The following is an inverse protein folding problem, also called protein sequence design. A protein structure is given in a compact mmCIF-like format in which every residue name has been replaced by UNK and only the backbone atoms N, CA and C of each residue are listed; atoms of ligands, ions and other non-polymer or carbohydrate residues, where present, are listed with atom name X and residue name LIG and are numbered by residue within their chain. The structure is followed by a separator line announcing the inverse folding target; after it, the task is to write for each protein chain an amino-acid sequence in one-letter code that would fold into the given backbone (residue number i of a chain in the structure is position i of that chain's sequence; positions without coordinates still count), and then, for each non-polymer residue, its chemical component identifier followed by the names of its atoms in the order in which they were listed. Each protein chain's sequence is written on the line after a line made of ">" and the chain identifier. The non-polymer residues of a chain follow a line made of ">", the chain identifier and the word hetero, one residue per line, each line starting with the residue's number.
data_IF_672761831526
#
_entry.id   IF_672761831526
#
_cell.length_a   1.000
_cell.length_b   1.000
_cell.length_c   1.000
_cell.angle_alpha   90.00
_cell.angle_beta   90.00
_cell.angle_gamma   90.00
#
_symmetry.space_group_name_H-M   'P 1'
#
loop_
_entity.id
_entity.type
_entity.pdbx_description
1 polymer ?
#
# COMPACT_ATOMS: atom_id res chain seq x y z
N UNK A 1 -19.60 -5.60 -3.07
CA UNK A 1 -19.46 -6.85 -3.31
C UNK A 1 -18.02 -7.06 -2.79
N UNK A 2 -18.15 -7.94 -1.32
CA UNK A 2 -17.08 -8.91 -0.96
C UNK A 2 -17.54 -10.05 -0.91
N UNK A 3 -16.06 -10.28 -1.01
CA UNK A 3 -16.17 -12.06 -0.84
C UNK A 3 -16.61 -12.86 -0.01
N UNK A 4 -17.34 -13.27 0.23
CA UNK A 4 -18.45 -14.75 0.67
C UNK A 4 -18.37 -15.72 0.70
N UNK A 5 -17.42 -16.90 1.60
CA UNK A 5 -17.78 -18.37 1.36
C UNK A 5 -16.71 -19.09 0.69
N UNK A 6 -16.48 -20.15 1.11
CA UNK A 6 -17.41 -20.78 2.47
C UNK A 6 -16.55 -22.23 2.34
N UNK A 7 -16.14 -22.50 3.77
CA UNK A 7 -15.64 -23.84 4.53
C UNK A 7 -16.61 -24.93 4.66
N UNK A 8 -17.03 -25.89 4.57
CA UNK A 8 -17.92 -27.33 4.93
C UNK A 8 -19.31 -27.58 4.36
N UNK A 9 -19.32 -28.79 3.35
CA UNK A 9 -20.09 -29.67 3.24
C UNK A 9 -19.50 -30.48 2.05
N UNK A 10 -19.33 -32.00 2.37
CA UNK A 10 -19.94 -33.02 2.90
C UNK A 10 -20.54 -33.85 1.64
N UNK A 11 -19.63 -35.17 1.42
CA UNK A 11 -20.02 -36.14 0.84
C UNK A 11 -21.28 -35.81 0.10
N UNK A 12 -21.69 -36.61 -1.07
CA UNK A 12 -23.27 -37.36 -1.69
C UNK A 12 -23.10 -37.16 -2.91
N UNK A 13 -23.34 -38.92 -3.48
CA UNK A 13 -23.57 -39.22 -4.86
C UNK A 13 -24.17 -38.83 -5.60
N UNK A 14 -24.12 -38.99 -6.94
CA UNK A 14 -24.94 -39.52 -7.88
C UNK A 14 -25.84 -38.60 -8.80
N UNK A 15 -25.61 -39.26 -10.16
CA UNK A 15 -26.46 -39.24 -11.64
C UNK A 15 -26.80 -38.02 -11.98
N UNK A 16 -26.50 -37.33 -13.33
CA UNK A 16 -26.55 -38.13 -14.48
C UNK A 16 -28.16 -38.09 -15.45
N UNK A 17 -27.59 -37.12 -16.93
CA UNK A 17 -28.44 -37.13 -18.24
C UNK A 17 -30.04 -37.11 -18.17
N UNK A 18 -30.65 -36.53 -19.26
CA UNK A 18 -30.58 -35.56 -20.25
C UNK A 18 -31.80 -35.02 -20.99
N UNK A 19 -31.55 -34.04 -21.84
CA UNK A 19 -32.84 -33.36 -22.36
C UNK A 19 -33.53 -33.70 -23.37
N UNK A 20 -34.74 -32.79 -23.75
CA UNK A 20 -35.12 -32.91 -24.95
C UNK A 20 -36.02 -31.55 -25.65
N UNK A 21 -35.61 -30.09 -26.43
CA UNK A 21 -35.68 -30.67 -27.94
C UNK A 21 -37.34 -29.49 -28.00
N UNK A 22 -36.60 -28.37 -29.32
CA UNK A 22 -38.06 -28.05 -30.09
C UNK A 22 -38.14 -26.53 -30.21
N UNK A 23 -37.87 -25.17 -31.37
CA UNK A 23 -37.69 -25.31 -32.21
C UNK A 23 -39.21 -24.49 -33.11
N UNK A 24 -38.33 -23.24 -33.90
CA UNK A 24 -39.74 -22.70 -34.56
C UNK A 24 -39.24 -21.51 -34.16
N UNK A 25 -39.12 -20.48 -34.86
CA UNK A 25 -38.57 -20.31 -36.59
C UNK A 25 -39.55 -18.70 -36.84
N UNK A 26 -38.50 -18.37 -38.06
CA UNK A 26 -38.62 -17.66 -38.70
C UNK A 26 -39.18 -15.78 -38.67
N UNK A 27 -38.48 -14.66 -38.86
CA UNK A 27 -38.80 -13.63 -40.16
C UNK A 27 -39.57 -12.19 -39.15
N UNK A 28 -38.64 -11.32 -39.75
CA UNK A 28 -38.85 -9.56 -40.43
C UNK A 28 -39.39 -8.00 -40.12
N UNK A 29 -38.45 -7.38 -39.70
CA UNK A 29 -38.25 -6.25 -39.78
C UNK A 29 -39.38 -5.56 -41.03
N UNK A 30 -40.11 -4.70 -40.59
CA UNK A 30 -39.52 -2.87 -40.69
C UNK A 30 -39.95 -1.90 -40.20
N UNK A 31 -38.91 -0.93 -39.90
CA UNK A 31 -38.52 0.93 -39.88
C UNK A 31 -39.96 1.65 -39.33
N UNK A 32 -39.83 2.11 -38.24
CA UNK A 32 -40.16 3.29 -38.07
C UNK A 32 -39.24 4.01 -37.01
N UNK A 33 -39.28 5.98 -37.68
CA UNK A 33 -38.50 6.84 -37.08
C UNK A 33 -36.95 7.03 -36.37
N UNK A 34 -36.62 8.02 -36.80
CA UNK A 34 -35.25 8.74 -36.41
C UNK A 34 -36.43 10.04 -35.56
N UNK A 35 -35.26 10.58 -34.62
CA UNK A 35 -35.55 11.36 -34.48
C UNK A 35 -34.13 12.73 -34.25
N UNK A 36 -34.17 13.76 -34.17
CA UNK A 36 -33.35 14.91 -34.32
C UNK A 36 -31.62 14.91 -34.12
N UNK A 37 -30.68 15.30 -35.22
CA UNK A 37 -29.20 15.64 -34.54
C UNK A 37 -29.33 16.53 -33.68
N UNK A 38 -28.61 17.01 -32.78
CA UNK A 38 -28.11 17.89 -31.77
C UNK A 38 -26.82 17.57 -31.28
N UNK A 39 -25.63 18.45 -31.34
CA UNK A 39 -24.54 18.60 -31.08
C UNK A 39 -23.38 17.24 -31.25
N UNK A 40 -22.76 17.55 -31.78
CA UNK A 40 -21.06 16.54 -32.04
C UNK A 40 -20.71 17.62 -30.87
N UNK A 41 -20.37 16.96 -29.96
CA UNK A 41 -18.84 17.29 -28.97
C UNK A 41 -18.10 15.82 -28.82
N UNK A 42 -17.26 15.61 -29.85
CA UNK A 42 -16.24 14.82 -29.62
C UNK A 42 -15.52 15.08 -28.51
N UNK A 43 -15.56 14.31 -27.47
CA UNK A 43 -14.14 14.09 -26.33
C UNK A 43 -13.47 13.54 -26.82
N UNK A 44 -12.53 13.95 -27.22
CA UNK A 44 -11.11 13.47 -27.19
C UNK A 44 -10.29 13.50 -26.13
N UNK A 45 -10.74 12.65 -25.74
CA UNK A 45 -9.41 12.18 -24.00
C UNK A 45 -8.24 11.78 -24.96
N UNK A 46 -6.95 12.82 -25.43
CA UNK A 46 -5.95 12.85 -25.50
C UNK A 46 -5.27 14.06 -24.93
N UNK A 47 -5.10 13.74 -23.66
CA UNK A 47 -4.06 14.74 -22.75
C UNK A 47 -3.20 13.67 -22.00
N UNK A 48 -1.94 13.99 -23.27
CA UNK A 48 -0.19 13.78 -23.07
C UNK A 48 0.13 14.39 -22.07
N UNK A 49 0.13 14.85 -21.01
CA UNK A 49 0.94 15.81 -20.43
C UNK A 49 2.48 15.21 -20.10
N UNK A 50 3.58 15.72 -21.43
CA UNK A 50 5.01 15.55 -21.44
C UNK A 50 5.37 16.58 -20.61
N UNK A 51 5.78 16.06 -19.20
CA UNK A 51 6.73 16.97 -18.40
C UNK A 51 8.09 17.07 -19.15
N UNK A 52 8.58 17.98 -19.71
CA UNK A 52 9.73 17.68 -20.33
C UNK A 52 10.15 18.55 -19.48
N UNK A 53 11.30 17.89 -19.04
CA UNK A 53 12.64 18.06 -18.64
C UNK A 53 13.57 18.58 -19.51
N UNK A 54 13.99 19.92 -19.55
CA UNK A 54 14.76 21.05 -20.08
C UNK A 54 16.22 20.17 -20.27
N UNK A 55 16.92 19.79 -21.31
CA UNK A 55 18.25 19.06 -21.22
C UNK A 55 18.91 20.18 -21.06
N UNK A 56 19.71 20.05 -20.07
CA UNK A 56 21.09 21.07 -19.87
C UNK A 56 21.66 21.36 -21.09
N UNK A 57 22.48 21.97 -21.97
CA UNK A 57 23.03 22.69 -23.11
C UNK A 57 24.61 21.59 -23.06
N UNK A 58 24.84 20.72 -24.43
CA UNK A 58 25.75 20.28 -24.73
C UNK A 58 26.77 21.24 -24.39
N UNK A 59 28.16 20.98 -23.58
CA UNK A 59 29.58 21.94 -24.12
C UNK A 59 29.96 21.12 -25.32
N UNK A 60 30.35 21.85 -26.01
CA UNK A 60 31.17 21.96 -27.53
C UNK A 60 32.34 21.40 -27.27
N UNK A 61 32.41 20.13 -27.79
CA UNK A 61 34.15 19.62 -28.08
C UNK A 61 34.97 20.18 -29.24
N UNK A 62 36.20 20.12 -29.33
CA UNK A 62 36.69 20.67 -30.43
C UNK A 62 36.70 20.02 -31.25
N UNK A 63 36.80 19.90 -32.86
CA UNK A 63 36.87 18.83 -34.06
C UNK A 63 38.19 18.90 -34.27
N UNK A 64 38.62 17.27 -34.33
CA UNK A 64 39.52 16.96 -35.35
C UNK A 64 39.73 16.02 -36.20
N UNK A 65 40.11 16.33 -37.50
CA UNK A 65 40.91 16.23 -38.84
C UNK A 65 40.10 14.51 -39.07
N UNK A 66 39.87 14.75 -40.18
CA UNK A 66 39.79 13.33 -41.08
C UNK A 66 41.44 12.66 -41.66
N UNK A 67 41.31 11.31 -41.16
CA UNK A 67 41.78 10.41 -42.41
C UNK A 67 41.25 8.93 -42.57
N UNK A 68 40.68 8.84 -43.77
CA UNK A 68 39.65 7.64 -44.24
C UNK A 68 40.21 6.37 -43.86
N UNK A 69 39.59 5.24 -44.04
CA UNK A 69 39.70 4.08 -44.76
C UNK A 69 38.34 3.41 -44.87
N UNK A 70 38.23 2.84 -45.40
CA UNK A 70 37.14 1.98 -46.41
C UNK A 70 37.24 0.51 -45.90
N UNK A 71 35.94 0.01 -44.95
CA UNK A 71 35.98 -1.82 -45.15
C UNK A 71 34.25 -2.21 -44.57
N UNK A 72 33.94 -2.31 -45.71
CA UNK A 72 32.68 -3.10 -45.84
C UNK A 72 31.55 -3.62 -44.93
N UNK A 73 30.44 -3.37 -45.36
CA UNK A 73 29.33 -3.38 -44.37
C UNK A 73 28.74 -4.74 -44.32
N UNK A 74 29.04 -5.24 -42.70
CA UNK A 74 27.90 -6.10 -41.89
C UNK A 74 26.83 -5.78 -41.82
N UNK A 75 25.73 -5.98 -42.16
CA UNK A 75 24.46 -5.84 -41.52
C UNK A 75 24.46 -7.00 -40.73
N UNK A 76 24.37 -7.53 -39.30
CA UNK A 76 24.03 -8.38 -38.56
C UNK A 76 23.03 -7.71 -38.02
N UNK A 77 21.87 -8.85 -38.32
CA UNK A 77 20.71 -8.37 -38.01
C UNK A 77 20.14 -7.82 -36.36
N UNK A 78 19.24 -7.01 -35.91
CA UNK A 78 18.92 -6.06 -35.24
C UNK A 78 17.44 -6.61 -34.61
N UNK A 79 17.45 -7.71 -34.43
CA UNK A 79 16.03 -8.41 -33.59
C UNK A 79 16.35 -8.58 -32.68
N UNK A 80 17.15 -7.99 -31.69
CA UNK A 80 17.13 -8.13 -29.88
C UNK A 80 17.40 -6.42 -29.53
N UNK A 81 15.89 -6.38 -28.67
CA UNK A 81 16.41 -5.16 -28.65
C UNK A 81 17.72 -4.94 -26.90
N UNK A 82 18.31 -3.69 -27.34
CA UNK A 82 19.11 -3.55 -26.78
C UNK A 82 19.14 -4.20 -24.82
N UNK A 83 19.61 -5.09 -24.16
CA UNK A 83 19.91 -5.10 -23.21
C UNK A 83 20.27 -4.33 -22.51
N UNK A 84 20.08 -3.16 -22.08
CA UNK A 84 20.76 -2.13 -21.41
C UNK A 84 21.25 -2.24 -20.19
N UNK A 85 22.83 -2.37 -20.42
CA UNK A 85 24.04 -2.62 -19.68
C UNK A 85 23.64 -2.46 -18.37
N UNK A 86 23.22 -3.50 -17.08
CA UNK A 86 23.26 -2.23 -16.15
C UNK A 86 24.55 -1.83 -15.76
N UNK A 87 24.64 -0.93 -16.21
CA UNK A 87 25.99 0.21 -16.04
C UNK A 87 26.17 1.16 -14.59
N UNK A 88 27.13 0.29 -13.51
CA UNK A 88 27.19 0.98 -12.04
C UNK A 88 27.47 1.94 -12.25
N UNK A 89 26.96 3.58 -12.34
CA UNK A 89 27.93 4.69 -12.21
C UNK A 89 27.93 4.63 -10.65
N UNK A 90 29.44 5.12 -10.39
CA UNK A 90 29.93 5.30 -9.13
C UNK A 90 28.74 6.65 -8.49
N UNK A 91 28.12 5.97 -7.28
CA UNK A 91 27.89 6.97 -6.86
C UNK A 91 28.15 8.36 -6.66
N UNK A 92 27.84 9.26 -6.32
CA UNK A 92 28.10 10.48 -6.12
C UNK A 92 27.61 11.01 -4.78
N UNK A 93 27.01 9.92 -4.13
CA UNK A 93 26.55 9.97 -2.98
C UNK A 93 27.17 8.99 -1.73
N UNK A 94 28.11 9.31 -0.64
CA UNK A 94 28.59 8.38 0.01
C UNK A 94 27.58 7.49 0.82
N UNK A 95 27.95 6.25 1.06
CA UNK A 95 27.20 5.07 1.89
C UNK A 95 27.34 6.18 3.20
N UNK A 96 27.52 6.66 4.00
CA UNK A 96 27.66 7.10 5.15
C UNK A 96 26.32 8.28 5.25
N UNK A 97 25.73 9.15 4.05
CA UNK A 97 24.57 9.26 3.37
C UNK A 97 23.33 8.68 4.84
N UNK A 98 23.35 7.49 4.81
CA UNK A 98 21.89 6.52 4.81
C UNK A 98 22.03 6.21 6.86
N UNK A 99 23.00 6.86 7.08
CA UNK A 99 23.18 6.91 8.64
C UNK A 99 22.29 7.73 9.38
N UNK A 100 21.80 8.40 8.68
CA UNK A 100 20.35 9.20 9.30
C UNK A 100 19.02 8.32 9.25
N UNK A 101 18.82 7.86 7.62
CA UNK A 101 17.39 7.30 7.58
C UNK A 101 17.67 5.89 8.30
N UNK A 102 18.69 5.46 8.62
CA UNK A 102 19.16 3.70 9.29
C UNK A 102 18.43 4.40 10.84
N UNK A 103 18.86 4.98 11.44
CA UNK A 103 18.36 5.86 13.08
C UNK A 103 16.96 6.24 12.80
N UNK A 104 16.29 7.06 11.51
CA UNK A 104 15.04 7.60 12.03
C UNK A 104 14.27 5.90 11.84
N UNK A 105 14.72 4.99 10.76
CA UNK A 105 14.11 4.07 10.53
C UNK A 105 13.91 3.07 12.06
N UNK A 106 15.08 2.86 12.69
CA UNK A 106 15.02 2.26 14.36
C UNK A 106 13.83 3.36 14.94
N UNK A 107 14.46 3.91 15.12
CA UNK A 107 13.51 5.20 16.42
C UNK A 107 12.35 5.29 15.89
N UNK A 108 11.64 5.50 14.58
CA UNK A 108 10.17 5.19 13.83
C UNK A 108 9.50 4.30 14.15
N UNK A 109 9.97 2.96 14.31
CA UNK A 109 9.46 1.66 14.15
C UNK A 109 9.86 1.45 15.80
N UNK A 110 10.60 1.87 16.58
CA UNK A 110 10.28 1.69 18.04
C UNK A 110 9.31 2.08 18.47
N UNK A 111 9.16 3.73 17.99
CA UNK A 111 8.07 4.36 18.51
C UNK A 111 6.63 4.18 18.27
N UNK A 112 6.64 3.82 16.69
CA UNK A 112 5.33 3.40 16.26
C UNK A 112 4.64 2.23 16.76
N UNK A 113 5.87 0.57 17.69
CA UNK A 113 5.27 -0.62 18.13
C UNK A 113 5.15 0.31 19.58
N UNK A 114 5.24 1.32 20.20
CA UNK A 114 5.82 1.30 21.42
C UNK A 114 4.59 2.30 21.91
N UNK A 115 3.75 3.10 20.59
CA UNK A 115 2.89 3.86 20.96
C UNK A 115 1.09 2.97 20.63
N UNK A 116 1.86 1.82 19.79
CA UNK A 116 0.90 1.27 19.60
C UNK A 116 0.27 -0.02 20.46
N UNK A 117 1.42 -0.34 21.47
CA UNK A 117 0.90 -0.98 22.45
C UNK A 117 0.09 0.10 23.39
N UNK A 118 0.58 0.89 23.78
CA UNK A 118 -0.07 1.83 24.66
C UNK A 118 -1.13 2.08 24.38
N UNK A 119 -1.67 2.39 23.20
CA UNK A 119 -3.06 2.57 22.37
C UNK A 119 -3.83 1.29 22.81
N UNK A 120 -3.38 0.35 22.28
CA UNK A 120 -4.14 -1.48 22.99
C UNK A 120 -3.94 -1.13 24.38
N UNK A 121 -3.53 -1.00 25.45
CA UNK A 121 -3.50 -0.51 26.47
C UNK A 121 -5.14 0.01 27.02
N UNK A 122 -4.52 1.42 26.33
CA UNK A 122 -6.19 2.50 26.76
C UNK A 122 -6.89 2.33 25.88
N UNK A 123 -6.86 1.39 24.70
CA UNK A 123 -8.55 1.09 24.22
C UNK A 123 -8.87 -0.52 25.02
N UNK A 124 -7.84 -0.91 25.48
CA UNK A 124 -8.98 -2.17 26.39
C UNK A 124 -9.31 -1.90 27.31
N UNK A 125 -8.68 -0.94 28.54
CA UNK A 125 -9.18 -0.34 29.60
C UNK A 125 -10.50 0.74 29.25
N UNK A 126 -10.19 1.52 28.18
CA UNK A 126 -12.01 1.78 27.56
C UNK A 126 -12.78 1.43 27.78
N UNK A 127 -12.47 0.22 26.90
CA UNK A 127 -13.87 -0.66 26.55
C UNK A 127 -14.17 -1.78 28.29
N UNK A 128 -13.48 -1.97 28.68
CA UNK A 128 -13.96 -2.51 30.56
C UNK A 128 -14.33 -1.39 31.31
N UNK A 129 -14.02 0.20 30.95
CA UNK A 129 -14.97 0.98 31.75
C UNK A 129 -16.40 1.12 30.99
N UNK A 130 -16.31 1.49 29.75
CA UNK A 130 -17.63 1.66 29.11
C UNK A 130 -18.66 -0.21 28.91
N UNK A 131 -18.21 -1.09 29.46
CA UNK A 131 -18.80 -2.34 29.42
C UNK A 131 -19.46 -1.95 31.03
N UNK A 132 -18.89 -1.59 32.29
CA UNK A 132 -19.56 -1.14 33.09
C UNK A 132 -19.83 -0.08 33.44
N UNK A 133 -19.97 1.14 32.39
CA UNK A 133 -20.52 2.15 32.47
C UNK A 133 -22.05 2.56 31.93
N UNK A 134 -21.41 1.29 30.68
CA UNK A 134 -22.83 0.45 30.25
C UNK A 134 -24.04 -0.43 30.37
N UNK A 135 -23.54 -0.91 31.91
CA UNK A 135 -24.62 -1.63 32.19
C UNK A 135 -25.26 -0.73 33.19
N UNK A 136 -24.66 0.49 33.57
CA UNK A 136 -25.56 1.55 34.61
C UNK A 136 -26.37 2.36 33.77
N UNK A 137 -25.81 2.84 32.16
CA UNK A 137 -26.47 3.66 30.88
C UNK A 137 -27.96 2.92 30.62
N UNK A 138 -27.57 1.73 30.72
CA UNK A 138 -29.04 0.98 30.13
C UNK A 138 -29.89 1.17 30.81
N UNK A 139 -29.98 1.28 31.92
CA UNK A 139 -30.83 1.88 33.56
C UNK A 139 -31.63 3.18 32.44
N UNK A 140 -30.87 4.16 32.41
CA UNK A 140 -31.54 5.52 32.21
C UNK A 140 -31.93 6.10 30.72
N UNK A 141 -31.39 4.95 29.79
CA UNK A 141 -31.35 5.03 28.33
C UNK A 141 -32.81 4.60 27.64
N UNK A 142 -33.57 4.07 28.53
CA UNK A 142 -34.87 3.72 28.09
C UNK A 142 -36.23 4.87 27.93
N UNK A 143 -35.87 6.19 27.99
CA UNK A 143 -36.80 7.27 27.91
C UNK A 143 -36.10 8.17 26.89
N UNK A 144 -34.93 8.21 25.99
CA UNK A 144 -34.82 8.92 24.43
C UNK A 144 -35.38 8.63 23.29
N UNK A 145 -36.51 9.44 22.65
CA UNK A 145 -36.95 9.72 21.35
C UNK A 145 -35.68 9.64 20.62
N UNK A 146 -35.53 8.91 19.20
CA UNK A 146 -34.52 8.87 18.31
C UNK A 146 -35.11 10.03 17.50
N UNK A 147 -34.34 11.01 17.19
CA UNK A 147 -34.08 11.84 16.23
C UNK A 147 -33.50 11.39 14.77
N UNK A 148 -34.42 11.48 13.64
CA UNK A 148 -34.07 11.20 12.75
C UNK A 148 -33.59 11.93 11.60
N UNK A 149 -32.59 11.38 10.68
CA UNK A 149 -32.24 11.67 9.66
C UNK A 149 -31.55 10.69 8.77
N UNK A 150 -32.21 10.35 7.76
CA UNK A 150 -31.99 9.27 6.95
C UNK A 150 -30.34 9.28 6.50
N UNK A 151 -29.36 9.91 6.36
CA UNK A 151 -28.63 9.88 6.00
C UNK A 151 -27.24 9.56 6.84
N UNK A 152 -27.46 10.04 8.19
CA UNK A 152 -26.37 9.52 8.68
C UNK A 152 -27.05 8.04 9.33
N UNK A 153 -27.81 7.85 9.85
CA UNK A 153 -28.28 6.60 9.96
C UNK A 153 -27.80 5.69 8.97
N UNK A 154 -27.62 5.58 7.29
CA UNK A 154 -27.25 5.05 6.48
C UNK A 154 -25.64 4.71 7.06
N UNK A 155 -24.85 5.75 6.63
CA UNK A 155 -23.63 6.25 7.02
C UNK A 155 -23.21 4.91 8.57
N UNK A 156 -23.76 5.27 9.23
CA UNK A 156 -23.93 4.45 10.57
C UNK A 156 -24.00 2.82 10.51
N UNK A 157 -24.66 2.52 9.78
CA UNK A 157 -25.33 1.15 9.16
C UNK A 157 -24.54 0.52 8.65
N UNK A 158 -23.40 1.25 7.47
CA UNK A 158 -22.52 0.77 6.94
C UNK A 158 -21.25 0.58 7.64
N UNK A 159 -20.51 1.47 8.37
CA UNK A 159 -20.13 1.60 8.80
C UNK A 159 -19.90 0.76 10.27
N UNK A 160 -21.11 0.10 10.66
CA UNK A 160 -21.45 -0.89 11.47
C UNK A 160 -20.80 -2.35 10.97
N UNK A 161 -21.53 -2.05 9.38
CA UNK A 161 -21.28 -3.55 8.74
C UNK A 161 -19.94 -3.58 8.16
N UNK A 162 -18.60 -2.79 8.31
CA UNK A 162 -17.36 -3.22 8.03
C UNK A 162 -16.61 -4.27 9.23
N UNK A 163 -15.80 -4.69 8.37
CA UNK A 163 -15.02 -5.58 9.89
C UNK A 163 -13.85 -4.39 10.43
N UNK A 164 -13.73 -5.29 11.32
CA UNK A 164 -12.38 -4.07 12.08
C UNK A 164 -11.31 -3.87 10.78
N UNK A 165 -10.98 -4.48 10.53
CA UNK A 165 -10.13 -4.22 9.35
C UNK A 165 -10.60 -3.40 8.15
N UNK A 166 -11.75 -3.59 7.60
CA UNK A 166 -11.73 -2.31 6.61
C UNK A 166 -12.14 -1.24 7.66
N UNK A 167 -12.67 -1.02 8.81
CA UNK A 167 -12.55 0.29 9.74
C UNK A 167 -11.28 0.80 9.70
N UNK A 168 -10.24 0.17 9.95
CA UNK A 168 -8.97 0.94 10.69
C UNK A 168 -8.63 1.15 9.10
N UNK A 169 -8.76 0.28 7.95
CA UNK A 169 -8.23 0.42 6.68
C UNK A 169 -8.61 1.94 6.38
N UNK A 170 -9.90 2.31 6.35
CA UNK A 170 -10.86 3.51 5.96
C UNK A 170 -10.46 4.79 6.52
N UNK A 171 -9.72 4.96 7.46
CA UNK A 171 -8.58 6.13 7.81
C UNK A 171 -7.41 6.06 6.52
N UNK A 172 -6.56 5.32 6.59
CA UNK A 172 -5.72 4.80 5.59
C UNK A 172 -5.93 5.48 4.34
N UNK A 173 -6.95 5.19 3.64
CA UNK A 173 -7.55 5.42 2.70
C UNK A 173 -8.12 6.60 2.31
N UNK A 174 -8.78 6.90 4.07
CA UNK A 174 -8.90 8.55 3.36
C UNK A 174 -7.72 9.40 3.84
N UNK A 175 -6.86 9.36 4.33
CA UNK A 175 -5.45 10.03 4.03
C UNK A 175 -4.66 10.04 3.15
N UNK A 176 -4.53 8.87 2.62
CA UNK A 176 -4.08 8.48 0.74
C UNK A 176 -5.31 9.42 -0.41
N UNK A 177 -6.61 9.39 -0.10
CA UNK A 177 -7.70 10.39 -0.79
C UNK A 177 -6.92 11.94 -0.89
N UNK A 178 -6.64 12.19 0.56
CA UNK A 178 -6.31 13.71 1.31
C UNK A 178 -5.37 14.17 0.47
N UNK A 179 -4.03 13.19 0.70
CA UNK A 179 -2.63 13.50 0.25
C UNK A 179 -2.72 13.73 -1.05
N UNK A 180 -3.63 12.92 -1.61
CA UNK A 180 -3.99 13.02 -3.39
C UNK A 180 -4.31 14.34 -3.75
N UNK A 181 -5.65 14.71 -3.03
CA UNK A 181 -6.19 16.02 -3.22
C UNK A 181 -5.22 16.84 -3.17
N UNK A 182 -4.15 17.42 -2.05
CA UNK A 182 -2.98 17.69 -2.36
C UNK A 182 -2.45 18.26 -3.16
N UNK A 183 -1.69 17.20 -4.01
CA UNK A 183 -1.05 17.08 -5.56
C UNK A 183 -1.94 17.67 -5.94
N UNK A 184 -2.83 17.89 -6.24
CA UNK A 184 -3.89 18.63 -7.30
C UNK A 184 -3.71 20.15 -6.94
N UNK A 185 -3.31 20.80 -5.74
CA UNK A 185 -3.08 21.89 -5.47
C UNK A 185 -1.93 22.53 -6.19
N UNK A 186 -1.59 23.17 -7.19
CA UNK A 186 -0.51 23.99 -7.37
C UNK A 186 0.45 24.56 -6.87
N UNK A 187 0.07 25.74 -5.83
CA UNK A 187 0.66 26.08 -4.76
C UNK A 187 1.15 25.11 -3.92
N UNK A 188 1.01 23.65 -3.95
CA UNK A 188 1.79 22.95 -2.45
C UNK A 188 2.78 21.96 -3.34
N UNK A 189 2.72 22.57 -4.40
CA UNK A 189 3.31 21.20 -5.52
C UNK A 189 5.09 21.13 -5.02
N UNK A 190 5.70 22.10 -4.69
CA UNK A 190 6.68 22.40 -4.31
C UNK A 190 7.50 21.90 -2.85
N UNK A 191 6.36 21.66 -2.24
CA UNK A 191 6.19 21.52 -0.73
C UNK A 191 5.83 19.73 -1.04
N UNK A 192 4.68 18.77 -1.73
CA UNK A 192 4.63 17.86 -2.47
C UNK A 192 6.05 16.65 -2.70
N UNK A 193 6.66 17.75 -3.45
CA UNK A 193 7.95 16.89 -4.36
C UNK A 193 8.69 17.02 -3.33
N UNK A 194 9.12 17.88 -2.18
CA UNK A 194 9.76 17.95 -1.23
C UNK A 194 9.70 16.49 -0.26
N UNK A 195 8.28 16.48 0.31
CA UNK A 195 8.25 15.74 1.53
C UNK A 195 7.41 14.61 1.49
N UNK A 196 6.78 14.70 0.18
CA UNK A 196 5.92 13.38 -0.41
C UNK A 196 6.13 12.35 -0.98
N UNK A 197 7.65 13.02 -1.73
CA UNK A 197 8.44 11.79 -2.56
C UNK A 197 9.74 11.56 -1.99
N UNK A 198 10.00 10.23 -1.61
CA UNK A 198 11.07 9.83 -1.71
C UNK A 198 12.40 9.77 -2.54
N UNK A 199 13.58 10.27 -2.31
CA UNK A 199 14.59 10.54 -3.27
C UNK A 199 16.03 10.54 -2.07
N UNK A 200 17.03 9.64 -2.14
CA UNK A 200 18.18 9.60 -1.56
C UNK A 200 19.17 10.35 -1.70
N UNK A 201 19.18 11.48 -2.75
CA UNK A 201 19.70 12.55 -3.22
C UNK A 201 18.86 14.16 -2.70
N UNK A 202 17.77 13.91 -1.63
CA UNK A 202 16.99 14.97 -1.07
C UNK A 202 17.99 15.63 -0.56
N UNK A 203 17.77 16.87 0.12
CA UNK A 203 18.30 16.86 1.80
C UNK A 203 17.60 17.01 2.76
N UNK A 204 15.87 16.16 2.38
CA UNK A 204 14.89 16.22 3.48
C UNK A 204 15.16 14.42 2.82
N UNK A 205 15.61 13.71 4.00
CA UNK A 205 15.95 12.39 3.80
C UNK A 205 14.93 11.34 4.81
N UNK A 206 14.60 11.79 5.80
CA UNK A 206 13.33 11.22 7.06
C UNK A 206 12.39 11.03 6.81
N UNK A 207 11.58 12.55 7.01
CA UNK A 207 10.28 12.95 6.59
C UNK A 207 9.27 12.23 5.42
N UNK A 208 9.77 11.60 3.72
CA UNK A 208 9.56 11.71 3.05
C UNK A 208 9.40 9.87 3.18
N UNK A 209 10.43 9.55 4.45
CA UNK A 209 10.13 7.93 4.17
C UNK A 209 8.69 7.46 4.74
N UNK A 210 7.76 8.62 6.04
CA UNK A 210 6.73 8.14 6.50
C UNK A 210 5.97 8.46 5.20
N UNK A 211 5.68 9.95 4.87
CA UNK A 211 5.05 10.87 3.63
C UNK A 211 4.56 10.15 2.02
N UNK A 212 5.92 10.03 1.64
CA UNK A 212 5.82 9.13 0.31
C UNK A 212 4.77 8.01 0.73
N UNK A 213 4.46 7.12 1.75
CA UNK A 213 3.53 5.60 1.89
C UNK A 213 2.24 6.21 1.19
N UNK A 214 1.66 8.15 1.65
CA UNK A 214 0.53 8.49 1.42
C UNK A 214 0.55 8.91 0.01
N UNK A 215 1.64 9.07 -0.51
CA UNK A 215 1.94 9.44 -1.96
C UNK A 215 1.51 8.79 -3.39
N UNK A 216 0.75 9.38 -4.40
CA UNK A 216 0.50 8.52 -4.96
C UNK A 216 0.33 9.55 -7.05
N UNK A 217 1.23 9.29 -8.15
CA UNK A 217 0.96 10.14 -8.95
C UNK A 217 0.05 9.64 -9.80
N UNK A 218 -0.94 8.66 -9.89
CA UNK A 218 -1.79 8.66 -10.47
C UNK A 218 -2.91 8.23 -9.84
N UNK A 219 -4.30 8.56 -10.32
CA UNK A 219 -5.81 7.79 -9.93
C UNK A 219 -5.71 6.36 -9.91
N UNK A 220 -5.02 5.73 -10.81
CA UNK A 220 -4.96 4.11 -11.09
C UNK A 220 -4.07 3.48 -9.77
N UNK A 221 -2.81 4.05 -9.71
CA UNK A 221 -2.23 3.34 -8.98
C UNK A 221 -2.45 3.67 -7.76
N UNK A 222 -3.06 4.85 -7.29
CA UNK A 222 -3.97 5.00 -6.00
C UNK A 222 -4.79 3.89 -5.66
N UNK A 223 -5.79 3.99 -6.39
CA UNK A 223 -6.99 2.54 -6.51
C UNK A 223 -6.61 1.46 -6.49
N UNK A 224 -5.72 0.97 -7.55
CA UNK A 224 -4.98 -0.23 -7.50
C UNK A 224 -4.30 -0.85 -5.62
N UNK A 225 -3.70 0.06 -5.20
CA UNK A 225 -2.67 0.17 -3.89
C UNK A 225 -4.11 0.23 -2.92
N UNK A 226 -5.46 0.74 -3.11
CA UNK A 226 -6.43 1.17 -1.69
C UNK A 226 -7.35 -0.35 -1.87
N UNK A 227 -7.11 -0.84 -3.34
CA UNK A 227 -8.13 -1.94 -3.25
C UNK A 227 -7.51 -3.63 -2.97
N UNK A 228 -6.28 -3.44 -2.80
CA UNK A 228 -5.63 -4.41 -1.99
C UNK A 228 -5.17 -4.49 -0.99
N UNK A 229 -4.99 -3.29 -0.46
CA UNK A 229 -5.37 -2.89 1.32
C UNK A 229 -6.37 -2.97 1.74
N UNK A 230 -7.33 -2.99 1.09
CA UNK A 230 -8.93 -3.25 1.00
C UNK A 230 -9.11 -4.43 1.29
N UNK A 231 -9.07 -5.65 0.42
CA UNK A 231 -9.43 -6.81 0.17
C UNK A 231 -8.52 -7.76 1.12
N UNK A 232 -7.53 -7.52 1.75
CA UNK A 232 -6.38 -7.73 2.73
C UNK A 232 -6.75 -7.53 4.02
N UNK A 233 -7.28 -6.18 4.23
CA UNK A 233 -7.70 -5.74 5.50
C UNK A 233 -7.74 -6.39 7.31
N UNK A 234 -9.14 -6.81 6.21
CA UNK A 234 -9.30 -8.02 7.47
C UNK A 234 -8.38 -9.60 7.55
N UNK A 235 -8.05 -9.85 7.05
CA UNK A 235 -7.09 -10.84 7.19
C UNK A 235 -5.88 -10.75 7.64
N UNK A 236 -4.93 -9.56 7.55
CA UNK A 236 -3.95 -8.84 8.76
C UNK A 236 -4.58 -8.27 10.10
N UNK A 237 -5.70 -7.61 10.06
CA UNK A 237 -6.24 -7.11 11.11
C UNK A 237 -7.03 -8.52 12.11
N UNK A 238 -6.92 -9.14 11.55
CA UNK A 238 -7.60 -10.59 12.15
C UNK A 238 -6.30 -11.54 12.76
N UNK A 239 -4.87 -11.15 12.23
CA UNK A 239 -4.08 -11.87 12.35
C UNK A 239 -3.04 -11.20 13.61
N UNK A 240 -3.27 -9.69 13.51
CA UNK A 240 -2.23 -8.83 14.30
C UNK A 240 -3.01 -8.55 15.35
N UNK A 241 -4.53 -7.81 14.96
CA UNK A 241 -5.41 -6.53 15.73
C UNK A 241 -4.74 -5.30 15.31
N UNK A 242 -5.87 -4.61 15.76
CA UNK A 242 -5.65 -3.71 14.79
C UNK A 242 -4.80 -2.56 14.97
N UNK A 243 -3.78 -2.63 16.59
CA UNK A 243 -2.92 -1.34 16.37
C UNK A 243 -1.93 -2.16 16.28
N UNK A 244 -1.40 -3.20 15.78
CA UNK A 244 -0.60 -3.34 15.93
C UNK A 244 -0.48 -3.70 14.27
N UNK A 245 -1.60 -3.65 13.83
CA UNK A 245 -1.45 -3.84 12.14
C UNK A 245 -0.79 -2.33 12.40
N UNK A 246 -1.56 -1.06 12.83
CA UNK A 246 -1.14 0.07 12.16
C UNK A 246 0.22 0.03 12.55
N UNK A 247 0.86 -0.28 13.73
CA UNK A 247 2.34 -0.26 13.26
C UNK A 247 3.29 -0.54 12.58
N UNK A 248 2.69 -1.92 12.10
CA UNK A 248 3.38 -2.66 11.31
C UNK A 248 3.13 -2.07 10.29
N UNK A 249 2.31 -1.51 9.69
CA UNK A 249 1.88 -0.84 8.43
C UNK A 249 2.85 0.50 8.12
N UNK A 250 2.77 1.66 8.93
CA UNK A 250 3.62 2.57 8.61
C UNK A 250 5.03 2.26 9.23
N UNK A 251 5.83 1.41 10.41
CA UNK A 251 6.96 0.71 9.87
C UNK A 251 7.96 0.23 8.95
N UNK A 252 6.58 -0.18 8.33
CA UNK A 252 6.67 -0.64 6.68
C UNK A 252 7.14 -0.03 5.55
N UNK A 253 6.00 0.87 5.65
CA UNK A 253 6.29 2.31 4.57
C UNK A 253 7.56 3.06 5.10
N UNK A 254 8.04 2.75 6.43
CA UNK A 254 10.25 3.70 6.47
C UNK A 254 10.82 2.69 5.92
N UNK A 255 10.18 1.30 6.52
CA UNK A 255 11.46 0.46 6.13
C UNK A 255 11.67 0.12 4.81
N UNK A 256 10.64 -0.20 4.27
CA UNK A 256 10.46 -0.48 2.64
C UNK A 256 11.38 1.06 1.85
N UNK A 257 10.89 2.09 2.03
CA UNK A 257 11.57 2.98 1.60
C UNK A 257 13.40 3.24 1.91
N UNK A 258 13.18 2.82 3.65
CA UNK A 258 15.12 2.60 3.47
C UNK A 258 15.79 1.96 2.89
N UNK A 259 15.38 0.80 2.61
CA UNK A 259 16.33 -0.82 1.70
C UNK A 259 15.92 0.16 0.08
N UNK A 260 15.14 0.85 -0.63
CA UNK A 260 14.99 1.60 -1.71
C UNK A 260 15.81 2.73 -1.79
N UNK A 261 16.15 3.20 -0.77
CA UNK A 261 17.25 4.26 -0.59
C UNK A 261 18.35 3.32 -0.54
N UNK A 262 18.75 2.18 0.29
CA UNK A 262 20.20 1.53 -0.12
C UNK A 262 20.43 1.19 -1.13
N UNK A 263 19.22 0.49 -2.22
CA UNK A 263 19.51 0.00 -3.19
C UNK A 263 19.74 1.33 -4.26
N UNK A 264 19.19 2.25 -4.31
CA UNK A 264 19.26 3.82 -4.70
C UNK A 264 20.51 4.43 -4.60
N UNK A 265 21.53 4.11 -3.45
CA UNK A 265 22.74 4.62 -3.56
C UNK A 265 23.60 3.84 -3.52
N UNK A 266 23.28 2.38 -3.78
CA UNK A 266 24.32 1.57 -4.30
C UNK A 266 24.33 1.62 -5.98
N UNK A 267 23.51 1.87 -7.17
CA UNK A 267 23.13 1.70 -8.03
C UNK A 267 23.28 3.07 -8.62
N UNK A 268 23.52 4.29 -8.07
CA UNK A 268 23.58 5.00 -8.48
C UNK A 268 22.22 5.83 -9.35
N UNK A 269 20.99 5.39 -9.01
CA UNK A 269 20.00 5.65 -9.61
C UNK A 269 18.93 6.20 -8.94
N UNK A 270 19.19 8.08 -8.62
CA UNK A 270 18.37 8.20 -7.90
C UNK A 270 16.81 9.23 -8.20
N UNK A 271 16.40 7.69 -8.85
CA UNK A 271 14.68 8.74 -9.39
C UNK A 271 13.84 8.84 -8.14
N UNK A 272 13.08 9.91 -7.93
CA UNK A 272 12.28 9.87 -6.71
C UNK A 272 10.95 8.75 -6.49
N UNK A 273 10.72 7.94 -5.79
CA UNK A 273 9.13 7.39 -5.70
C UNK A 273 8.99 7.43 -4.78
N UNK A 274 7.06 7.10 -4.28
CA UNK A 274 6.13 7.18 -3.59
C UNK A 274 4.97 6.07 -3.90
N UNK A 275 4.33 5.42 -3.10
CA UNK A 275 3.63 4.81 -3.28
C UNK A 275 3.12 3.96 -1.59
N UNK A 276 2.21 3.42 -1.06
CA UNK A 276 1.85 2.98 -0.21
C UNK A 276 2.35 1.42 -0.66
N UNK A 277 2.71 0.84 -1.76
CA UNK A 277 3.35 -0.23 -2.31
C UNK A 277 4.37 -1.27 -1.32
N UNK A 278 5.11 -0.20 -0.92
CA UNK A 278 5.73 -0.96 0.01
C UNK A 278 5.16 -1.76 1.44
N UNK A 279 4.49 -1.08 1.82
CA UNK A 279 3.38 -1.29 3.22
C UNK A 279 2.76 -2.32 2.32
N UNK A 280 2.41 -2.08 1.50
CA UNK A 280 0.78 -2.93 1.22
C UNK A 280 1.58 -4.43 0.80
N UNK A 281 2.77 -4.22 0.09
CA UNK A 281 3.91 -5.93 0.09
C UNK A 281 3.78 -6.43 1.65
N UNK A 282 4.31 -5.48 2.58
CA UNK A 282 4.34 -6.02 4.09
C UNK A 282 2.76 -6.96 4.17
N UNK A 283 2.17 -6.48 3.68
CA UNK A 283 0.57 -6.36 4.46
C UNK A 283 0.49 -7.86 3.82
N UNK A 284 0.49 -7.94 2.23
CA UNK A 284 0.00 -9.37 1.46
C UNK A 284 1.06 -10.34 1.96
N UNK A 285 2.21 -10.11 2.01
CA UNK A 285 4.05 -11.06 2.50
C UNK A 285 3.32 -11.26 3.42
N UNK A 286 3.04 -11.03 4.80
CA UNK A 286 2.69 -11.00 5.97
C UNK A 286 1.27 -12.36 6.07
N UNK A 287 0.33 -11.98 5.22
CA UNK A 287 -1.06 -12.81 4.98
C UNK A 287 0.00 -13.85 4.57
N UNK A 288 0.19 -14.32 3.28
CA UNK A 288 0.74 -15.06 2.48
C UNK A 288 1.73 -15.90 3.12
N UNK A 289 2.88 -15.43 3.93
CA UNK A 289 3.19 -16.38 4.88
C UNK A 289 2.22 -16.95 5.79
N UNK A 290 1.13 -16.28 6.59
CA UNK A 290 1.05 -16.84 7.68
C UNK A 290 -0.30 -17.74 7.43
N UNK A 291 -1.12 -18.02 5.90
CA UNK A 291 -2.11 -18.73 5.48
C UNK A 291 -1.66 -18.93 3.93
N UNK A 292 0.05 -20.02 3.75
CA UNK A 292 -0.10 -20.17 2.31
C UNK A 292 -1.09 -20.76 1.34
N UNK A 293 -1.64 -21.67 2.16
CA UNK A 293 -2.55 -22.57 1.60
C UNK A 293 -4.20 -21.93 0.86
N UNK A 294 -4.00 -20.52 1.77
CA UNK A 294 -5.32 -19.65 1.42
C UNK A 294 -5.56 -19.66 -0.61
N UNK A 295 -6.60 -19.47 -1.31
CA UNK A 295 -6.90 -19.65 -2.18
C UNK A 295 -6.93 -18.35 -2.79
N UNK A 296 -5.76 -17.63 -3.60
CA UNK A 296 -6.45 -16.19 -4.08
C UNK A 296 -7.03 -16.37 -5.68
N UNK A 297 -7.86 -15.41 -6.13
CA UNK A 297 -8.01 -15.61 -7.95
C UNK A 297 -7.85 -13.82 -7.68
N UNK A 298 -7.60 -13.82 -9.44
CA UNK A 298 -7.65 -13.07 -10.15
C UNK A 298 -8.92 -12.20 -10.38
N UNK A 299 -9.37 -10.74 -10.15
CA UNK A 299 -10.37 -10.05 -10.34
C UNK A 299 -11.06 -10.78 -11.55
N UNK A 300 -10.69 -10.70 -13.18
CA UNK A 300 -10.90 -10.87 -13.90
C UNK A 300 -11.20 -12.26 -14.47
N UNK A 301 -10.35 -13.05 -13.65
CA UNK A 301 -10.49 -14.53 -13.94
C UNK A 301 -10.58 -15.18 -12.77
N UNK A 302 -12.00 -15.19 -11.74
CA UNK A 302 -12.42 -15.77 -10.61
C UNK A 302 -12.10 -17.29 -10.59
N UNK A 303 -12.35 -17.93 -12.22
CA UNK A 303 -12.19 -19.38 -11.86
C UNK A 303 -10.33 -20.47 -11.86
N UNK A 304 -9.72 -19.01 -11.78
CA UNK A 304 -8.54 -19.24 -11.63
C UNK A 304 -7.62 -18.93 -10.10
N UNK A 305 -8.13 -19.97 -9.61
CA UNK A 305 -7.24 -19.79 -8.04
C UNK A 305 -5.87 -19.97 -8.10
N UNK A 306 -5.05 -19.22 -7.77
CA UNK A 306 -3.77 -20.02 -6.83
C UNK A 306 -3.41 -20.23 -5.65
N UNK A 307 -2.46 -20.90 -4.40
CA UNK A 307 -2.44 -20.17 -3.67
C UNK A 307 -1.51 -19.34 -3.23
N UNK A 308 -1.79 -18.53 -1.93
CA UNK A 308 -0.93 -17.29 -1.72
C UNK A 308 0.41 -17.47 -1.38
N UNK A 309 0.79 -18.87 -1.14
CA UNK A 309 2.49 -19.05 -1.22
C UNK A 309 2.83 -19.28 -2.41
N UNK A 310 2.31 -19.67 -3.22
CA UNK A 310 2.89 -19.36 -4.78
C UNK A 310 2.98 -17.79 -5.57
N UNK A 311 1.56 -17.73 -4.52
CA UNK A 311 1.37 -16.01 -5.40
C UNK A 311 2.88 -15.00 -4.83
N UNK A 312 2.79 -15.19 -3.08
CA UNK A 312 3.97 -14.46 -2.84
C UNK A 312 5.17 -14.89 -3.17
N UNK A 313 5.62 -16.29 -3.82
CA UNK A 313 6.74 -16.21 -4.59
C UNK A 313 6.86 -15.97 -5.89
N UNK A 314 5.58 -15.67 -7.01
CA UNK A 314 5.60 -15.21 -7.93
C UNK A 314 6.11 -13.67 -8.06
N UNK A 315 5.38 -13.02 -7.39
CA UNK A 315 5.89 -11.63 -6.62
C UNK A 315 7.14 -11.02 -6.41
N UNK A 316 7.62 -11.77 -5.43
CA UNK A 316 8.83 -11.65 -5.08
C UNK A 316 9.63 -12.00 -6.19
N UNK A 317 9.95 -12.99 -7.10
CA UNK A 317 10.43 -13.32 -8.33
C UNK A 317 10.32 -12.19 -9.58
N UNK A 318 9.28 -11.96 -9.24
CA UNK A 318 8.98 -10.78 -10.56
C UNK A 318 9.55 -9.25 -9.99
N UNK A 319 9.64 -9.11 -9.06
CA UNK A 319 10.95 -7.73 -8.37
C UNK A 319 11.77 -7.89 -8.15
N UNK A 320 12.08 -9.15 -7.84
CA UNK A 320 13.67 -9.69 -7.79
C UNK A 320 14.10 -9.27 -9.72
N UNK A 321 13.81 -9.63 -10.24
CA UNK A 321 14.02 -9.78 -12.01
C UNK A 321 13.62 -8.36 -12.39
N UNK A 322 12.66 -7.38 -12.07
CA UNK A 322 12.30 -6.35 -12.10
C UNK A 322 13.50 -4.96 -11.93
N UNK A 323 14.09 -5.44 -10.35
CA UNK A 323 15.17 -4.90 -10.17
C UNK A 323 16.56 -5.09 -10.25
N UNK A 324 16.71 -6.33 -11.09
CA UNK A 324 18.15 -7.40 -12.07
C UNK A 324 17.85 -6.21 -13.08
N UNK A 325 16.99 -6.44 -13.69
CA UNK A 325 16.73 -6.01 -15.38
C UNK A 325 16.09 -4.52 -15.42
N UNK A 326 16.60 -3.75 -13.93
CA UNK A 326 16.44 -2.04 -13.93
C UNK A 326 14.95 -1.72 -14.68
N UNK A 327 14.10 -2.70 -14.42
CA UNK A 327 12.82 -1.59 -14.56
C UNK A 327 12.34 -0.52 -13.64
N UNK A 328 11.60 0.34 -14.42
CA UNK A 328 11.41 1.42 -13.72
C UNK A 328 9.61 2.15 -13.49
N UNK A 329 8.89 1.44 -13.95
CA UNK A 329 7.37 1.02 -13.72
C UNK A 329 7.03 1.31 -12.24
N UNK A 330 8.05 0.06 -10.98
CA UNK A 330 7.89 0.35 -9.88
C UNK A 330 9.11 0.50 -8.84
N UNK A 331 8.86 0.81 -7.77
CA UNK A 331 9.87 0.39 -6.93
C UNK A 331 10.32 -0.59 -6.31
N UNK A 332 11.21 -1.64 -6.93
CA UNK A 332 11.17 -3.30 -6.73
C UNK A 332 11.80 -3.24 -5.42
N UNK A 333 12.56 -2.43 -4.92
CA UNK A 333 13.57 -2.51 -4.05
C UNK A 333 12.59 -2.33 -2.68
N UNK A 334 11.19 -1.05 -2.95
CA UNK A 334 10.62 -1.32 -1.88
C UNK A 334 9.62 -2.27 -1.46
N UNK A 335 9.15 -2.76 -2.61
CA UNK A 335 8.50 -3.67 -2.46
C UNK A 335 8.96 -5.14 -1.51
N UNK A 336 10.47 -5.36 -2.74
CA UNK A 336 11.34 -6.37 -1.52
C UNK A 336 11.16 -6.09 -0.38
N UNK A 337 11.97 -5.17 0.00
CA UNK A 337 11.76 -4.85 1.43
C UNK A 337 10.79 -4.58 2.05
N UNK A 338 9.43 -4.34 1.81
CA UNK A 338 8.34 -4.19 2.39
C UNK A 338 7.92 -5.70 2.64
N UNK A 339 8.66 -6.64 1.49
CA UNK A 339 7.79 -8.11 1.52
C UNK A 339 8.70 -8.75 2.64
N UNK A 340 9.77 -8.68 2.66
CA UNK A 340 11.10 -9.42 3.62
C UNK A 340 10.39 -8.77 5.04
N UNK A 341 10.60 -7.78 5.24
CA UNK A 341 9.78 -7.07 6.63
C UNK A 341 8.90 -8.11 6.77
N UNK A 342 7.47 -7.94 5.99
CA UNK A 342 6.37 -8.87 6.50
C UNK A 342 6.39 -10.36 6.93
N UNK A 343 7.57 -11.47 5.75
CA UNK A 343 7.97 -12.30 6.24
C UNK A 343 8.65 -12.37 7.31
N UNK A 344 9.64 -11.59 7.62
CA UNK A 344 10.16 -11.49 9.04
C UNK A 344 9.40 -11.17 10.44
N UNK A 345 8.32 -10.24 10.05
CA UNK A 345 7.67 -10.21 11.15
C UNK A 345 6.70 -10.79 11.78
N UNK A 346 6.00 -11.79 11.01
CA UNK A 346 5.31 -13.22 11.04
C UNK A 346 5.78 -14.11 11.89
N UNK A 347 7.21 -14.14 11.65
CA UNK A 347 7.71 -15.32 11.99
C UNK A 347 8.47 -15.45 12.87
N UNK A 348 8.95 -14.28 12.62
CA UNK A 348 9.68 -13.63 14.71
C UNK A 348 9.61 -12.06 14.98
N UNK A 349 9.05 -11.32 14.24
CA UNK A 349 9.04 -10.04 14.89
C UNK A 349 7.64 -10.42 15.70
N UNK A 350 6.64 -10.94 15.48
CA UNK A 350 5.56 -10.99 16.41
C UNK A 350 5.85 -11.41 17.86
N UNK A 351 6.23 -12.83 17.96
CA UNK A 351 7.20 -12.98 19.09
C UNK A 351 8.34 -12.38 19.74
N UNK A 352 9.26 -11.53 19.09
CA UNK A 352 10.50 -10.82 19.40
C UNK A 352 9.86 -9.25 20.09
N UNK A 353 9.00 -8.60 19.77
CA UNK A 353 8.22 -7.14 19.46
C UNK A 353 7.15 -7.51 20.17
N UNK A 354 6.16 -7.52 19.71
CA UNK A 354 4.65 -7.77 20.20
C UNK A 354 4.47 -8.15 22.16
N UNK A 355 4.64 -9.47 22.01
CA UNK A 355 4.59 -10.21 22.78
C UNK A 355 5.41 -9.79 23.99
N UNK A 356 6.79 -9.28 23.74
CA UNK A 356 7.19 -8.77 24.93
C UNK A 356 7.07 -7.24 24.90
N UNK A 357 6.10 -6.27 25.23
CA UNK A 357 5.02 -5.09 25.23
C UNK A 357 5.09 -4.89 26.78
N UNK A 358 5.16 -6.30 27.42
CA UNK A 358 4.44 -6.41 28.85
C UNK A 358 5.37 -4.88 29.80
N UNK A 359 6.80 -5.17 29.40
CA UNK A 359 7.22 -4.28 30.37
C UNK A 359 7.13 -2.43 29.96
N UNK A 360 6.69 -2.33 28.88
CA UNK A 360 6.22 -1.10 28.21
C UNK A 360 5.39 -0.83 28.98
N UNK A 361 3.99 -1.82 28.96
CA UNK A 361 2.97 -1.24 29.34
C UNK A 361 2.88 -1.06 31.10
N UNK A 362 3.62 -1.59 31.39
CA UNK A 362 3.63 -2.02 32.79
C UNK A 362 4.18 -0.46 33.01
N UNK A 363 5.35 -0.10 32.89
CA UNK A 363 5.72 1.84 33.27
C UNK A 363 4.87 2.28 32.33
N UNK A 364 4.15 2.40 31.51
CA UNK A 364 3.36 3.03 31.26
C UNK A 364 2.16 3.43 32.08
N UNK A 365 1.54 1.99 32.46
CA UNK A 365 0.45 2.04 33.63
C UNK A 365 0.52 2.89 35.05
N UNK A 366 2.02 2.60 35.34
CA UNK A 366 2.86 3.08 36.78
C UNK A 366 2.86 5.02 36.61
N UNK A 367 3.09 5.07 35.64
CA UNK A 367 3.28 6.79 35.35
C UNK A 367 1.44 7.22 35.16
N UNK A 368 1.09 6.70 34.91
CA UNK A 368 -0.56 6.78 34.96
C UNK A 368 -1.48 6.52 35.96
N UNK A 369 -0.72 6.09 37.03
CA UNK A 369 -1.61 5.61 38.13
C UNK A 369 -0.82 6.15 39.24
N UNK A 370 0.21 6.55 39.04
CA UNK A 370 1.12 7.21 40.27
C UNK A 370 1.47 8.31 39.82
N UNK A 371 0.75 8.89 39.29
CA UNK A 371 0.12 10.58 39.03
C UNK A 371 1.78 11.22 39.79
N UNK A 372 1.71 12.62 39.42
CA UNK A 372 2.91 12.91 40.38
C UNK A 372 2.73 13.37 41.70
N UNK A 373 3.20 12.32 42.50
CA UNK A 373 2.86 12.97 44.32
C UNK A 373 2.70 14.47 44.71
N UNK A 374 1.37 15.38 44.80
CA UNK A 374 1.94 16.19 45.48
C UNK A 374 2.28 16.19 47.11
N UNK A 375 3.62 16.75 46.36
CA UNK A 375 4.49 17.43 47.76
C UNK A 375 3.59 18.60 48.58
N UNK A 376 3.52 17.69 49.41
CA UNK A 376 2.19 18.95 50.20
C UNK A 376 1.31 18.43 50.91
N UNK A 377 1.45 17.59 52.17
CA UNK A 377 0.84 18.51 53.67
C UNK A 377 0.17 17.50 54.43
N UNK A 378 0.18 17.94 55.55
CA UNK A 378 -0.13 17.39 56.90
C UNK A 378 0.33 16.27 57.44
N UNK A 379 1.20 16.01 58.66
CA UNK A 379 0.86 17.34 59.72
C UNK A 379 2.74 16.93 60.96
#
# INVERSE_FOLDING_TARGET
>A
MAWRGWVHRGWGCGQAWAPPVGSRGCEELPAVLSPPRLLGRRFNFFIQQKCGFRKAPRKVEPRRSDTGTSGEAYKRSALIPPVEETVFYPSPYPIRTLVKPLFFTVGFTGCAFGSAAIWQYESLKSRVQSYFDGIKADWLDSIRPQKEGDFRKEINKWWNNLSDGQRTVTGIIAANVFVFCLWRVPSLQRTMVRYFTSNPASKVLCSPMLLSTFSHFSLFHMAANMYVLWSFSSSIVNILGQEQFMAVYLSAGVISTFVSYVCKVATGRYGPSLGASGAIMTVLAAVCTKIPDGRLAIIFLPMFTFTAGNALKAIIAMDTAGMILGWKFFDHAAHLGGALFGIWYITYGHELIWKNREPLVKIWHEMRTNGPKKGGGSK
#
